data_IF_730705485127
#
_entry.id   IF_730705485127
#
_cell.length_a   1.000
_cell.length_b   1.000
_cell.length_c   1.000
_cell.angle_alpha   90.00
_cell.angle_beta   90.00
_cell.angle_gamma   90.00
#
_symmetry.space_group_name_H-M   'P 1'
#
loop_
_entity.id
_entity.type
_entity.pdbx_description
1 polymer ?
#
# COMPACT_ATOMS: atom_id res chain seq x y z
N UNK A 1 13.92 8.60 -19.58
CA UNK A 1 13.47 7.37 -20.37
C UNK A 1 13.94 6.31 -19.56
N UNK A 2 12.90 5.37 -19.43
CA UNK A 2 13.45 3.51 -18.75
C UNK A 2 14.27 3.32 -19.86
N UNK A 3 15.24 3.05 -20.39
CA UNK A 3 15.75 1.75 -20.32
C UNK A 3 15.82 0.88 -20.08
N UNK A 4 15.33 -0.05 -19.32
CA UNK A 4 15.54 -1.94 -18.97
C UNK A 4 16.01 -2.70 -19.48
N UNK A 5 16.71 -3.44 -19.23
CA UNK A 5 17.27 -5.04 -20.06
C UNK A 5 16.24 -5.84 -19.25
N UNK A 6 15.47 -5.36 -17.86
CA UNK A 6 15.15 -6.51 -17.02
C UNK A 6 13.09 -5.47 -17.08
N UNK A 7 12.12 -6.97 -16.82
CA UNK A 7 10.89 -6.54 -16.76
C UNK A 7 11.08 -5.45 -15.00
N UNK A 8 9.94 -4.67 -15.36
CA UNK A 8 9.40 -3.62 -14.36
C UNK A 8 8.07 -3.80 -14.11
N UNK A 9 8.06 -3.94 -12.63
CA UNK A 9 6.30 -3.86 -12.05
C UNK A 9 6.08 -2.47 -11.69
N UNK A 10 5.07 -1.76 -11.89
CA UNK A 10 4.94 -0.43 -11.46
C UNK A 10 3.09 -0.91 -10.82
N UNK A 11 2.87 -0.62 -9.86
CA UNK A 11 1.80 0.30 -9.17
C UNK A 11 1.87 1.54 -8.52
N UNK A 12 0.45 2.35 -9.02
CA UNK A 12 -0.23 3.81 -8.53
C UNK A 12 -1.20 3.84 -7.69
N UNK A 13 -1.38 4.01 -6.53
CA UNK A 13 -2.91 4.44 -5.94
C UNK A 13 -2.51 6.16 -5.60
N UNK A 14 -4.24 6.15 -5.60
CA UNK A 14 -4.15 7.44 -4.69
C UNK A 14 -5.27 6.93 -3.83
N UNK A 15 -4.60 8.06 -2.49
CA UNK A 15 -5.75 8.29 -1.30
C UNK A 15 -6.44 9.78 -1.20
N UNK A 16 -7.33 9.30 -1.18
CA UNK A 16 -8.28 10.89 -1.06
C UNK A 16 -8.17 11.12 0.31
N UNK A 17 -8.46 11.93 1.30
CA UNK A 17 -9.12 12.25 2.63
C UNK A 17 -10.85 12.29 2.39
N UNK A 18 -11.57 11.42 3.11
CA UNK A 18 -12.81 11.63 3.39
C UNK A 18 -13.43 10.55 2.37
N UNK A 19 -12.91 10.40 1.08
CA UNK A 19 -13.05 8.87 0.68
C UNK A 19 -12.34 7.56 0.68
N UNK A 20 -11.16 7.87 0.63
CA UNK A 20 -10.23 6.51 1.09
C UNK A 20 -9.88 6.22 2.50
N UNK A 21 -9.80 7.34 3.06
CA UNK A 21 -9.48 7.14 4.73
C UNK A 21 -10.28 8.52 5.14
N UNK A 22 -10.63 8.14 6.31
CA UNK A 22 -11.10 8.94 7.56
C UNK A 22 -10.36 10.59 7.43
N UNK A 23 -10.66 11.81 7.66
CA UNK A 23 -10.31 13.01 7.37
C UNK A 23 -9.61 12.99 8.97
N UNK A 24 -10.14 12.39 10.41
CA UNK A 24 -9.60 12.26 11.45
C UNK A 24 -8.79 11.64 11.62
N UNK A 25 -8.05 10.58 10.38
CA UNK A 25 -7.27 9.25 10.92
C UNK A 25 -5.75 9.55 11.14
N UNK A 26 -5.11 9.80 12.15
CA UNK A 26 -3.78 9.68 12.12
C UNK A 26 -2.77 9.86 11.11
N UNK A 27 -2.01 11.26 10.97
CA UNK A 27 -0.75 11.27 9.56
C UNK A 27 -0.38 10.04 9.67
N UNK A 28 0.42 9.82 10.41
CA UNK A 28 1.03 8.46 10.72
C UNK A 28 1.03 6.82 9.99
N UNK A 29 -0.38 6.70 10.50
CA UNK A 29 -1.41 5.95 9.96
C UNK A 29 -1.68 5.54 7.91
N UNK A 30 -1.83 7.22 7.97
CA UNK A 30 -2.32 7.81 6.43
C UNK A 30 -1.33 7.73 5.44
N UNK A 31 0.28 7.59 6.18
CA UNK A 31 1.40 7.66 5.43
C UNK A 31 1.65 5.89 5.21
N UNK A 32 1.66 5.23 6.44
CA UNK A 32 1.96 4.03 6.08
C UNK A 32 0.81 2.98 5.34
N UNK A 33 -0.92 3.58 5.62
CA UNK A 33 -1.75 2.91 4.61
C UNK A 33 -1.60 3.05 3.49
N UNK A 34 -1.08 4.46 2.96
CA UNK A 34 -1.08 4.88 1.46
C UNK A 34 0.08 3.80 0.50
N UNK A 35 1.24 3.54 1.67
CA UNK A 35 2.40 2.83 0.92
C UNK A 35 2.12 1.35 0.66
N UNK A 36 1.01 0.96 2.35
CA UNK A 36 0.91 -0.44 1.85
C UNK A 36 0.10 -1.16 0.77
N UNK A 37 -1.14 -0.17 0.31
CA UNK A 37 -1.92 -0.65 -0.60
C UNK A 37 -1.49 -0.87 -1.60
N UNK A 38 -0.58 -0.03 -2.35
CA UNK A 38 0.36 0.16 -3.30
C UNK A 38 1.17 -1.38 -3.45
N UNK A 39 2.20 -1.30 -2.43
CA UNK A 39 2.65 -2.24 -2.39
C UNK A 39 1.65 -3.97 -2.00
N UNK A 40 0.41 -3.85 -1.93
CA UNK A 40 -0.29 -4.93 -2.23
C UNK A 40 -0.20 -5.22 -3.87
N UNK A 41 -0.67 -4.49 -4.37
CA UNK A 41 -0.07 -4.63 -6.20
C UNK A 41 1.19 -5.61 -6.51
N UNK A 42 2.13 -5.31 -6.27
CA UNK A 42 3.42 -5.93 -6.02
C UNK A 42 3.09 -7.19 -5.69
N UNK A 43 2.71 -7.67 -4.40
CA UNK A 43 2.66 -8.73 -3.58
C UNK A 43 1.50 -9.67 -5.02
N UNK A 44 0.50 -8.86 -5.22
CA UNK A 44 -0.17 -9.65 -6.60
C UNK A 44 0.53 -10.11 -7.55
N UNK A 45 1.25 -8.97 -7.87
CA UNK A 45 1.90 -9.69 -9.39
C UNK A 45 3.36 -10.38 -8.69
N UNK A 46 3.59 -10.98 -7.87
CA UNK A 46 4.53 -11.80 -7.67
C UNK A 46 5.95 -11.15 -7.07
N UNK A 47 5.81 -9.74 -7.30
CA UNK A 47 6.97 -8.73 -7.20
C UNK A 47 7.77 -9.03 -5.78
N UNK A 48 8.96 -8.35 -5.83
CA UNK A 48 9.74 -7.77 -5.12
C UNK A 48 9.77 -5.83 -4.94
N UNK A 49 9.41 -5.41 -4.23
CA UNK A 49 9.16 -4.02 -4.00
C UNK A 49 10.91 -3.89 -3.79
N UNK A 50 11.14 -2.27 -4.75
CA UNK A 50 12.66 -1.75 -5.11
C UNK A 50 12.49 -0.45 -4.59
N UNK A 51 11.71 0.56 -4.47
CA UNK A 51 11.57 1.71 -3.81
C UNK A 51 9.91 2.38 -4.12
N UNK A 52 9.48 3.33 -3.69
CA UNK A 52 8.57 4.35 -3.95
C UNK A 52 8.68 5.86 -4.55
N UNK A 53 8.33 6.31 -4.82
CA UNK A 53 7.82 7.92 -5.10
C UNK A 53 6.37 8.26 -4.16
N UNK A 54 6.25 9.40 -3.75
CA UNK A 54 5.37 10.15 -3.54
C UNK A 54 4.88 11.35 -3.91
N UNK A 55 3.62 11.44 -4.20
CA UNK A 55 3.14 12.91 -4.09
C UNK A 55 1.88 13.12 -3.22
N UNK A 56 2.48 14.21 -2.18
CA UNK A 56 1.50 14.42 -1.21
C UNK A 56 1.17 16.26 -1.54
N UNK A 57 -0.44 16.24 -1.30
CA UNK A 57 -1.53 17.52 -1.66
C UNK A 57 -2.05 17.36 -0.57
N UNK A 58 -1.78 18.97 0.32
CA UNK A 58 -2.17 18.86 1.55
C UNK A 58 -2.90 20.60 1.68
N UNK A 59 -4.44 20.72 2.10
CA UNK A 59 -4.53 21.89 2.26
C UNK A 59 -3.63 23.43 3.04
N UNK A 60 -2.81 22.75 3.75
CA UNK A 60 -1.83 23.90 4.42
C UNK A 60 -0.62 22.98 4.89
N UNK A 61 0.38 23.66 4.70
CA UNK A 61 1.41 23.11 5.60
C UNK A 61 1.52 23.37 7.32
N UNK A 62 1.42 22.08 8.04
CA UNK A 62 1.44 21.54 9.59
C UNK A 62 2.25 21.00 9.97
N UNK A 63 3.51 21.17 10.72
CA UNK A 63 4.78 20.81 11.05
C UNK A 63 4.63 19.52 11.94
N UNK A 64 3.71 19.27 12.84
CA UNK A 64 3.24 18.75 13.85
C UNK A 64 2.66 17.31 13.05
N UNK A 65 1.73 17.30 11.56
CA UNK A 65 1.11 16.73 11.03
C UNK A 65 2.11 15.81 10.04
N UNK A 66 3.56 16.92 10.12
CA UNK A 66 4.14 16.25 8.51
C UNK A 66 5.01 15.84 9.24
N UNK A 67 5.38 15.82 10.99
CA UNK A 67 6.41 15.04 11.46
C UNK A 67 5.55 13.46 11.63
N UNK A 68 4.74 13.36 12.16
CA UNK A 68 3.61 12.37 12.17
C UNK A 68 3.82 11.53 10.76
N UNK A 69 2.92 12.07 9.86
CA UNK A 69 3.39 11.20 8.26
C UNK A 69 4.84 10.99 7.86
N UNK A 70 5.85 11.93 8.52
CA UNK A 70 7.05 10.86 7.87
C UNK A 70 7.46 9.29 8.88
N UNK A 71 6.99 9.85 10.33
CA UNK A 71 6.73 8.64 11.13
C UNK A 71 6.42 6.85 10.17
N UNK A 72 5.18 7.30 9.78
CA UNK A 72 4.53 6.52 8.76
C UNK A 72 5.28 5.96 8.12
N UNK A 73 5.60 7.00 6.94
CA UNK A 73 6.54 6.49 5.75
C UNK A 73 8.43 5.79 6.75
N UNK A 74 8.19 6.11 7.35
CA UNK A 74 10.10 5.44 8.45
C UNK A 74 9.49 4.03 8.56
N UNK A 75 8.16 3.94 9.21
CA UNK A 75 8.08 2.92 9.74
C UNK A 75 7.93 1.54 8.76
N UNK A 76 7.18 2.35 7.55
CA UNK A 76 6.88 1.04 6.39
C UNK A 76 8.14 0.86 5.36
N UNK A 77 9.17 1.96 5.41
CA UNK A 77 10.15 1.77 4.61
C UNK A 77 10.94 0.74 5.62
N UNK A 78 11.17 0.98 6.44
CA UNK A 78 12.09 0.36 7.77
C UNK A 78 11.19 -1.33 7.11
N UNK A 79 10.04 -1.59 7.40
CA UNK A 79 9.25 -2.87 7.11
C UNK A 79 9.80 -3.76 6.14
N UNK A 80 9.72 -2.93 4.82
CA UNK A 80 10.13 -3.68 3.93
C UNK A 80 10.91 -3.18 2.83
N UNK A 81 12.07 -2.43 4.13
CA UNK A 81 13.19 -2.26 2.97
C UNK A 81 12.92 -1.26 1.85
N UNK A 82 12.17 -0.60 1.84
CA UNK A 82 12.10 0.22 0.81
C UNK A 82 12.33 1.26 0.63
N UNK A 83 13.03 2.31 -0.28
CA UNK A 83 13.28 3.56 -0.08
C UNK A 83 12.49 4.68 -0.58
N UNK A 84 11.88 5.63 0.02
CA UNK A 84 11.44 6.64 -0.54
C UNK A 84 12.27 7.24 -1.62
N UNK A 85 12.08 7.61 -2.95
CA UNK A 85 13.23 8.12 -3.82
C UNK A 85 13.31 9.58 -4.04
N UNK A 86 11.78 10.10 -4.23
CA UNK A 86 11.67 11.61 -4.90
C UNK A 86 10.35 11.51 -4.38
N UNK A 87 9.39 12.77 -4.85
CA UNK A 87 8.29 12.93 -4.72
C UNK A 87 7.55 14.17 -5.20
N UNK A 88 6.46 14.79 -4.75
CA UNK A 88 6.16 16.19 -5.26
C UNK A 88 5.45 16.57 -3.52
N UNK A 89 5.29 17.97 -3.55
CA UNK A 89 4.67 18.43 -2.62
C UNK A 89 3.45 19.76 -2.81
N UNK A 90 2.49 19.82 -3.02
CA UNK A 90 1.37 20.62 -3.61
C UNK A 90 0.25 21.13 -2.83
N UNK A 91 -0.23 22.33 -3.28
CA UNK A 91 -1.66 22.73 -2.44
C UNK A 91 -2.73 22.40 -2.47
N UNK A 92 -3.69 21.86 -1.88
CA UNK A 92 -4.99 21.39 -2.03
C UNK A 92 -6.12 20.51 -1.45
N UNK A 93 -6.64 19.92 -1.50
CA UNK A 93 -7.20 19.19 -1.31
C UNK A 93 -6.68 18.12 -0.23
N UNK A 94 -6.53 17.34 0.71
CA UNK A 94 -5.46 16.13 1.16
C UNK A 94 -5.82 15.09 0.48
N UNK A 95 -4.86 14.30 -0.16
CA UNK A 95 -4.62 13.22 -1.04
C UNK A 95 -2.88 12.87 -0.79
N UNK A 96 -2.68 11.77 -1.31
CA UNK A 96 -1.49 10.48 -1.03
C UNK A 96 -1.59 9.96 -2.08
N UNK A 97 -0.56 10.36 -3.45
CA UNK A 97 -0.13 9.26 -4.17
C UNK A 97 1.29 8.26 -4.21
N UNK A 98 1.16 7.24 -3.98
CA UNK A 98 2.01 6.70 -3.99
C UNK A 98 2.35 5.69 -4.93
N UNK A 99 3.55 5.66 -6.00
CA UNK A 99 4.15 4.95 -6.92
C UNK A 99 5.36 4.04 -6.53
N UNK A 100 4.79 2.72 -6.55
CA UNK A 100 5.67 1.89 -5.97
C UNK A 100 6.20 0.90 -7.10
N UNK A 101 7.80 0.72 -7.43
CA UNK A 101 8.78 0.00 -8.43
C UNK A 101 8.90 -1.61 -7.62
N UNK A 102 9.21 -2.02 -8.47
CA UNK A 102 9.40 -3.44 -8.15
C UNK A 102 9.65 -4.56 -9.29
N UNK A 103 10.14 -5.26 -9.21
CA UNK A 103 10.47 -6.53 -9.73
C UNK A 103 10.37 -7.82 -9.89
N UNK A 104 9.64 -8.51 -10.69
CA UNK A 104 9.26 -9.92 -10.59
C UNK A 104 10.25 -10.74 -9.91
N UNK A 105 9.64 -11.95 -9.12
CA UNK A 105 10.41 -13.01 -8.76
C UNK A 105 11.14 -14.01 -9.36
N UNK A 106 9.86 -14.48 -9.95
CA UNK A 106 9.67 -15.87 -11.07
C UNK A 106 9.00 -15.55 -12.14
N UNK A 107 7.67 -15.87 -12.22
CA UNK A 107 6.81 -15.50 -12.81
C UNK A 107 5.96 -13.93 -12.41
N UNK A 108 5.60 -13.48 -13.45
CA UNK A 108 4.74 -12.15 -13.18
C UNK A 108 3.59 -13.04 -13.36
N UNK A 109 2.46 -12.87 -12.04
CA UNK A 109 1.50 -12.97 -12.15
C UNK A 109 0.26 -11.66 -12.35
N UNK A 110 -0.59 -12.10 -13.45
CA UNK A 110 -1.57 -11.83 -14.32
C UNK A 110 -2.82 -11.63 -13.74
N UNK A 111 -3.94 -10.52 -13.49
CA UNK A 111 -5.27 -10.98 -13.69
C UNK A 111 -6.09 -11.69 -13.93
N UNK A 112 -5.73 -11.87 -15.63
CA UNK A 112 -6.42 -12.32 -16.85
C UNK A 112 -6.08 -13.56 -16.49
N UNK A 113 -4.96 -14.44 -16.55
CA UNK A 113 -4.89 -16.01 -16.49
C UNK A 113 -5.75 -16.77 -15.32
N UNK A 114 -6.60 -16.76 -14.67
CA UNK A 114 -7.44 -17.45 -13.95
C UNK A 114 -8.32 -18.68 -15.15
N UNK A 115 -8.37 -19.58 -14.69
CA UNK A 115 -9.08 -20.76 -15.63
C UNK A 115 -10.09 -21.15 -15.04
N UNK A 116 -11.65 -21.80 -15.40
CA UNK A 116 -11.98 -22.62 -15.13
C UNK A 116 -11.44 -23.88 -14.05
N UNK A 117 -11.78 -24.70 -12.88
CA UNK A 117 -11.18 -25.58 -11.91
C UNK A 117 -10.03 -25.03 -11.30
N UNK A 118 -9.10 -23.64 -10.80
CA UNK A 118 -8.26 -23.47 -10.37
C UNK A 118 -9.00 -22.81 -8.67
N UNK A 119 -8.03 -23.35 -7.98
CA UNK A 119 -8.75 -23.25 -6.76
C UNK A 119 -8.34 -21.57 -6.33
N UNK A 120 -9.96 -21.02 -5.54
CA UNK A 120 -9.60 -19.63 -4.83
C UNK A 120 -9.27 -19.70 -3.89
N UNK A 121 -7.71 -18.92 -3.55
CA UNK A 121 -7.54 -19.09 -2.27
C UNK A 121 -7.14 -17.52 -1.62
N UNK A 122 -7.06 -17.41 -0.22
CA UNK A 122 -7.07 -16.04 0.03
C UNK A 122 -5.43 -15.74 1.31
N UNK A 123 -4.95 -15.07 0.58
CA UNK A 123 -3.92 -14.99 1.70
C UNK A 123 -4.34 -14.59 3.52
N UNK A 124 -5.51 -14.23 3.53
CA UNK A 124 -5.61 -14.04 4.62
C UNK A 124 -7.20 -13.87 4.84
N UNK A 125 -7.76 -14.06 6.48
CA UNK A 125 -9.04 -13.73 6.41
C UNK A 125 -9.85 -12.44 6.12
N UNK A 126 -11.06 -12.38 5.59
CA UNK A 126 -11.33 -11.44 5.12
C UNK A 126 -11.74 -10.55 5.94
N UNK A 127 -12.42 -9.35 5.74
CA UNK A 127 -13.35 -8.28 6.58
C UNK A 127 -12.39 -7.64 7.78
N UNK A 128 -11.59 -8.29 8.22
CA UNK A 128 -10.60 -7.47 9.23
C UNK A 128 -10.36 -6.36 9.14
N UNK A 129 -9.86 -5.19 7.83
CA UNK A 129 -10.09 -3.78 7.65
C UNK A 129 -11.77 -3.25 8.14
N UNK A 130 -13.03 -3.58 7.32
CA UNK A 130 -14.03 -3.36 7.72
C UNK A 130 -14.19 -3.45 8.90
N UNK A 131 -13.94 -4.20 10.08
CA UNK A 131 -14.03 -4.07 11.01
C UNK A 131 -13.60 -3.65 11.90
N UNK A 132 -12.56 -3.28 11.87
CA UNK A 132 -11.30 -1.85 11.93
C UNK A 132 -11.92 -0.64 11.74
N UNK A 133 -12.39 -0.19 10.73
CA UNK A 133 -12.80 0.54 10.06
C UNK A 133 -14.00 1.18 11.03
N UNK A 134 -15.11 0.10 11.66
CA UNK A 134 -15.93 0.46 12.18
C UNK A 134 -15.72 1.07 13.57
N UNK A 135 -14.56 0.66 14.08
CA UNK A 135 -14.17 0.68 15.58
C UNK A 135 -13.66 1.81 15.14
N UNK A 136 -12.36 2.03 14.42
CA UNK A 136 -12.28 3.31 14.60
C UNK A 136 -13.22 4.45 14.60
N UNK A 137 -14.51 4.63 13.53
CA UNK A 137 -14.99 5.43 13.62
C UNK A 137 -15.93 5.56 14.91
N UNK A 138 -16.47 5.00 15.60
CA UNK A 138 -16.76 4.53 16.30
C UNK A 138 -16.18 5.38 18.03
N UNK A 139 -14.94 4.48 18.07
CA UNK A 139 -13.72 4.61 19.46
C UNK A 139 -12.82 5.98 19.19
N UNK A 140 -12.47 6.24 17.78
CA UNK A 140 -11.47 7.38 17.15
C UNK A 140 -10.20 7.26 18.08
N UNK A 141 -9.75 5.70 18.44
CA UNK A 141 -9.01 4.91 19.40
C UNK A 141 -7.61 4.66 18.24
N UNK A 142 -6.70 4.39 18.01
CA UNK A 142 -5.91 3.19 17.69
C UNK A 142 -5.55 2.34 18.86
N UNK A 143 -6.05 0.95 18.60
CA UNK A 143 -5.90 -0.50 18.90
C UNK A 143 -6.04 -1.41 17.91
N UNK A 144 -5.70 -2.03 18.89
CA UNK A 144 -5.67 -3.55 18.10
C UNK A 144 -6.95 -3.79 17.37
N UNK A 145 -8.41 -3.56 17.40
CA UNK A 145 -9.20 -3.97 16.38
C UNK A 145 -9.41 -3.06 15.55
N UNK A 146 -8.71 -1.81 15.87
CA UNK A 146 -8.78 -0.97 14.64
C UNK A 146 -7.67 -0.78 13.39
N UNK A 147 -6.29 -1.51 14.14
CA UNK A 147 -5.50 -1.91 13.98
C UNK A 147 -5.13 -1.97 12.01
N UNK A 148 -5.69 -3.28 11.42
CA UNK A 148 -5.93 -3.43 10.37
C UNK A 148 -6.57 -2.57 9.39
N UNK A 149 -7.53 -1.29 9.74
CA UNK A 149 -7.51 -0.82 8.95
C UNK A 149 -6.70 0.57 8.67
N UNK A 150 -5.96 0.53 9.82
CA UNK A 150 -5.31 1.79 10.02
C UNK A 150 -3.45 1.44 9.49
N UNK A 151 -2.83 0.60 9.91
CA UNK A 151 -2.03 -0.42 9.18
C UNK A 151 -2.19 -1.68 8.75
N UNK A 152 -2.89 -1.86 7.11
CA UNK A 152 -2.79 -2.78 6.56
C UNK A 152 -1.59 -3.60 6.31
N UNK A 153 -1.45 -5.05 6.36
CA UNK A 153 0.10 -5.64 5.93
C UNK A 153 -0.29 -6.14 4.23
N UNK A 154 0.90 -5.58 3.95
CA UNK A 154 0.98 -5.84 2.48
C UNK A 154 1.88 -7.37 2.23
N UNK A 155 0.96 -7.91 1.39
CA UNK A 155 1.70 -9.96 1.38
C UNK A 155 2.67 -10.12 0.37
N UNK A 156 3.47 -9.46 0.60
CA UNK A 156 4.80 -9.47 -0.08
C UNK A 156 4.90 -10.60 -0.09
N UNK A 157 5.51 -11.52 1.15
CA UNK A 157 6.40 -12.36 1.29
C UNK A 157 5.45 -13.64 0.79
N UNK A 158 3.99 -13.56 0.66
CA UNK A 158 2.81 -14.52 0.19
C UNK A 158 3.14 -14.22 -1.13
N UNK A 159 2.90 -13.36 -1.83
CA UNK A 159 3.24 -12.94 -3.41
C UNK A 159 4.04 -13.17 -3.84
N UNK A 160 5.65 -13.15 -3.05
CA UNK A 160 6.94 -14.25 -4.00
C UNK A 160 7.10 -15.72 -3.52
N UNK A 161 6.09 -16.11 -2.59
CA UNK A 161 5.63 -18.00 -2.84
C UNK A 161 4.86 -18.31 -3.66
N UNK A 162 4.11 -17.63 -3.95
CA UNK A 162 3.17 -18.20 -4.95
C UNK A 162 3.13 -17.80 -6.51
N UNK A 163 4.28 -17.32 -6.46
CA UNK A 163 4.81 -16.29 -8.03
C UNK A 163 5.14 -17.67 -9.16
N UNK A 164 4.97 -18.83 -8.71
CA UNK A 164 5.85 -19.92 -9.35
C UNK A 164 4.47 -20.75 -9.70
N UNK A 165 3.21 -20.84 -8.75
CA UNK A 165 2.41 -21.76 -8.54
C UNK A 165 0.97 -21.27 -9.42
N UNK A 166 0.75 -19.63 -9.07
CA UNK A 166 -0.29 -19.46 -8.86
C UNK A 166 -0.71 -18.84 -10.29
N UNK A 167 -1.89 -19.31 -11.23
CA UNK A 167 -2.67 -18.77 -12.40
C UNK A 167 -3.01 -17.07 -12.35
N UNK A 168 -3.44 -16.78 -11.57
CA UNK A 168 -3.96 -15.30 -11.12
C UNK A 168 -3.81 -14.90 -9.76
N UNK A 169 -3.55 -13.69 -9.67
CA UNK A 169 -3.98 -13.13 -8.68
C UNK A 169 -4.48 -11.51 -8.53
N UNK A 170 -5.36 -11.02 -7.79
CA UNK A 170 -5.51 -9.58 -7.71
C UNK A 170 -5.33 -8.96 -5.91
#
# INVERSE_FOLDING_TARGET
VLATKSKLLISTDTSVAGVHFLKSMPAQAIAYRAVAIALSDIAAMGGQPVAFSLSLIMPSFDSDWMRDFRRGLQQISKEFKLPLIGGDLSKGPLQVGVTVLGKPSKKIILRSNAKSGDLLCLSDALGYAYLGLKEFKSSGLLNNKSKPYLFPTAQINYGLKISSIASSAI
#
